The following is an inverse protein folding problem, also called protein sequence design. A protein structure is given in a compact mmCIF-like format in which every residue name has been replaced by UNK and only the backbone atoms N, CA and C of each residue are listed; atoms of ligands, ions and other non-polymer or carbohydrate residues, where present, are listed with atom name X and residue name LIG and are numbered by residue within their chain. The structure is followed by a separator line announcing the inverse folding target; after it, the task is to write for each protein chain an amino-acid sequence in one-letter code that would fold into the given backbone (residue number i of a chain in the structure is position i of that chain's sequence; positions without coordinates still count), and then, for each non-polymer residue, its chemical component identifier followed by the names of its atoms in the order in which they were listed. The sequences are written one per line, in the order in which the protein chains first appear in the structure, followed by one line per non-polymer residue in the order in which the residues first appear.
data_IF_152657452100
#
_entry.id   IF_152657452100
#
_cell.length_a   1.000
_cell.length_b   1.000
_cell.length_c   1.000
_cell.angle_alpha   90.00
_cell.angle_beta   90.00
_cell.angle_gamma   90.00
#
_symmetry.space_group_name_H-M   'P 1'
#
loop_
_entity.id
_entity.type
_entity.pdbx_description
1 polymer ?
#
# COMPACT_ATOMS: atom_id res chain seq x y z
N UNK A 1 2.97 9.67 -9.65
CA UNK A 1 3.74 10.07 -9.31
C UNK A 1 2.82 11.33 -8.06
N UNK A 2 2.40 12.00 -8.27
CA UNK A 2 1.40 13.24 -7.88
C UNK A 2 0.06 12.32 -6.83
N UNK A 3 -0.29 11.95 -7.48
CA UNK A 3 -1.94 11.66 -7.26
C UNK A 3 -1.87 10.19 -5.88
N UNK A 4 -0.77 9.49 -6.49
CA UNK A 4 -0.58 8.64 -5.35
C UNK A 4 -0.23 9.14 -4.48
N UNK A 5 0.26 10.14 -3.94
CA UNK A 5 0.89 11.23 -2.58
C UNK A 5 -0.20 11.70 -2.23
N UNK A 6 -1.15 12.49 -3.08
CA UNK A 6 -2.66 12.97 -3.01
C UNK A 6 -3.14 11.65 -1.69
N UNK A 7 -3.41 10.81 -2.57
CA UNK A 7 -4.04 9.12 -1.82
C UNK A 7 -3.37 9.01 -0.42
N UNK A 8 -1.97 8.65 -0.36
CA UNK A 8 -1.19 8.62 0.56
C UNK A 8 -1.41 9.79 1.89
N UNK A 9 -1.54 10.77 1.07
CA UNK A 9 -2.41 11.97 2.64
C UNK A 9 -3.43 11.74 2.78
N UNK A 10 -4.57 11.41 2.12
CA UNK A 10 -6.05 10.95 2.32
C UNK A 10 -5.89 9.99 3.46
N UNK A 11 -5.53 8.89 3.21
CA UNK A 11 -5.53 7.50 4.09
C UNK A 11 -4.92 8.41 5.10
N UNK A 12 -3.91 8.60 5.49
CA UNK A 12 -2.97 9.01 6.40
C UNK A 12 -4.48 10.24 7.61
N UNK A 13 -4.93 11.05 6.70
CA UNK A 13 -6.19 11.87 7.19
C UNK A 13 -6.99 11.03 8.10
N UNK A 14 -7.98 10.40 7.31
CA UNK A 14 -8.39 8.97 8.04
C UNK A 14 -8.31 7.85 8.82
N UNK A 15 -7.11 7.61 9.09
CA UNK A 15 -6.30 6.21 9.35
C UNK A 15 -5.49 6.89 9.93
N UNK A 16 -5.28 5.78 11.25
CA UNK A 16 -3.33 6.36 11.75
C UNK A 16 -2.44 5.21 10.73
N UNK A 17 -1.87 5.44 9.75
CA UNK A 17 -0.94 4.73 8.89
C UNK A 17 0.63 4.59 9.84
N UNK A 18 1.32 3.37 9.78
CA UNK A 18 2.67 3.86 10.14
C UNK A 18 3.53 3.90 8.78
N UNK A 19 2.97 3.05 7.75
CA UNK A 19 4.00 2.72 6.21
C UNK A 19 3.08 2.61 4.96
N UNK A 20 2.95 3.63 4.17
CA UNK A 20 2.37 3.54 2.83
C UNK A 20 3.90 3.03 1.47
N UNK A 21 3.69 2.29 1.19
CA UNK A 21 4.95 1.68 -0.07
C UNK A 21 3.95 1.10 -1.09
N UNK A 22 4.51 1.99 -1.78
CA UNK A 22 4.37 1.86 -3.63
C UNK A 22 5.74 0.71 -3.85
N UNK A 23 4.70 -0.60 -4.02
CA UNK A 23 5.87 -1.36 -4.68
C UNK A 23 4.92 -1.87 -6.05
N UNK A 24 6.06 -2.83 -7.37
CA UNK A 24 5.01 -2.94 -8.29
C UNK A 24 5.73 -2.74 -9.32
N UNK A 25 5.12 -2.34 -10.39
CA UNK A 25 5.90 -1.74 -12.01
C UNK A 25 5.96 -0.10 -11.47
N UNK A 26 5.41 0.42 -10.97
CA UNK A 26 5.65 2.23 -10.48
C UNK A 26 6.77 2.60 -9.84
N UNK A 27 7.49 1.27 -9.49
CA UNK A 27 8.69 1.30 -8.60
C UNK A 27 10.04 1.86 -9.83
N UNK A 28 9.87 0.87 -11.08
CA UNK A 28 10.82 0.73 -11.93
C UNK A 28 10.84 1.66 -13.14
N UNK A 29 10.26 2.20 -13.46
CA UNK A 29 10.03 3.25 -14.54
C UNK A 29 9.12 3.24 -15.76
N UNK A 30 8.90 2.13 -15.86
CA UNK A 30 8.48 1.49 -17.44
C UNK A 30 6.89 1.36 -17.15
N UNK A 31 6.39 2.70 -17.48
CA UNK A 31 4.81 3.24 -17.53
C UNK A 31 4.02 2.92 -18.36
N UNK A 32 2.84 2.52 -18.01
CA UNK A 32 1.68 2.43 -19.57
C UNK A 32 0.43 2.69 -18.38
N UNK A 33 -0.34 3.59 -18.93
CA UNK A 33 -1.52 4.87 -18.52
C UNK A 33 -2.36 3.91 -17.90
N UNK A 34 -2.38 2.66 -17.97
CA UNK A 34 -3.26 1.46 -17.44
C UNK A 34 -2.56 0.45 -16.61
N UNK A 35 -1.20 0.95 -15.92
CA UNK A 35 -1.27 0.05 -15.26
C UNK A 35 -1.30 0.07 -13.45
N UNK A 36 -2.08 -1.24 -13.08
CA UNK A 36 -2.50 -1.24 -11.50
C UNK A 36 -1.28 -0.17 -10.58
N UNK A 37 -1.84 0.49 -9.66
CA UNK A 37 -0.75 1.06 -8.83
C UNK A 37 -0.84 0.15 -7.61
N UNK A 38 0.18 -0.52 -7.14
CA UNK A 38 0.17 -1.56 -5.98
C UNK A 38 0.76 -0.68 -4.71
N UNK A 39 0.09 -1.21 -3.72
CA UNK A 39 0.29 -0.19 -2.49
C UNK A 39 -0.07 -1.05 -0.91
N UNK A 40 1.28 -1.61 -0.39
CA UNK A 40 1.22 -1.74 0.98
C UNK A 40 0.64 -0.52 1.67
N UNK A 41 -0.55 -1.01 2.39
CA UNK A 41 -0.58 0.18 3.40
C UNK A 41 -0.17 -0.41 4.90
N UNK A 42 0.00 -0.47 5.85
CA UNK A 42 0.22 -0.12 7.17
C UNK A 42 -0.05 0.31 8.10
N UNK A 43 -0.96 0.09 9.25
CA UNK A 43 -1.72 0.44 10.21
C UNK A 43 -2.91 0.28 10.53
N UNK A 44 -3.52 1.00 11.51
CA UNK A 44 -4.53 0.47 12.32
C UNK A 44 -6.25 0.28 11.10
N UNK A 45 -6.29 -0.84 10.69
CA UNK A 45 -7.44 -1.11 10.16
C UNK A 45 -8.34 -2.11 10.85
N UNK A 46 -9.24 -1.34 11.32
CA UNK A 46 -10.33 -2.08 11.99
C UNK A 46 -11.18 -2.97 11.68
N UNK A 47 -11.66 -2.80 10.49
CA UNK A 47 -12.32 -3.56 9.42
C UNK A 47 -11.44 -4.83 9.24
N UNK A 48 -12.22 -5.85 8.90
CA UNK A 48 -12.17 -7.20 8.18
C UNK A 48 -11.27 -7.40 6.99
N UNK A 49 -10.16 -7.98 6.83
CA UNK A 49 -9.35 -7.83 5.63
C UNK A 49 -9.56 -7.87 4.26
N UNK A 50 -11.22 -8.67 4.57
CA UNK A 50 -11.23 -8.03 3.20
C UNK A 50 -12.17 -6.52 2.66
N UNK A 51 -12.28 -5.95 3.83
CA UNK A 51 -12.82 -4.40 3.69
C UNK A 51 -11.95 -3.53 3.35
N UNK A 52 -10.68 -3.70 4.40
CA UNK A 52 -9.81 -3.03 4.11
C UNK A 52 -9.13 -2.20 3.00
N UNK A 53 -8.90 -3.32 1.85
CA UNK A 53 -8.72 -2.47 0.03
C UNK A 53 -10.19 -1.96 -0.18
N UNK A 54 -11.26 -2.66 0.28
CA UNK A 54 -12.56 -1.97 -0.54
C UNK A 54 -12.56 -0.23 -0.09
N UNK A 55 -12.25 0.07 1.51
CA UNK A 55 -11.75 1.24 1.62
C UNK A 55 -10.94 2.15 0.90
N UNK A 56 -9.77 1.76 0.46
CA UNK A 56 -8.66 2.48 0.14
C UNK A 56 -9.17 2.56 -1.10
N UNK A 57 -9.59 1.59 -2.30
CA UNK A 57 -10.30 1.70 -3.42
C UNK A 57 -11.41 2.90 -3.21
N UNK A 58 -12.14 3.00 -2.44
CA UNK A 58 -12.85 3.90 -2.38
C UNK A 58 -12.73 5.47 -2.02
N UNK A 59 -11.15 5.94 -2.20
CA UNK A 59 -10.92 7.14 -1.88
C UNK A 59 -10.29 7.66 -2.57
N UNK A 60 -10.26 6.42 -3.96
CA UNK A 60 -9.84 7.24 -5.00
C UNK A 60 -10.24 6.73 -6.84
N UNK A 61 -10.13 7.55 -7.85
CA UNK A 61 -10.69 6.98 -9.18
C UNK A 61 -8.85 5.86 -9.75
N UNK A 62 -7.99 5.72 -9.05
CA UNK A 62 -6.82 5.44 -9.79
C UNK A 62 -7.17 4.22 -9.45
N UNK A 63 -6.61 2.86 -10.55
CA UNK A 63 -6.51 1.86 -10.37
C UNK A 63 -5.86 1.36 -9.09
N UNK A 64 -5.54 1.40 -7.96
CA UNK A 64 -4.99 0.76 -6.75
C UNK A 64 -5.54 -0.42 -6.99
N UNK A 65 -4.26 -1.62 -6.63
CA UNK A 65 -3.88 -2.62 -5.73
C UNK A 65 -3.84 -3.02 -4.53
N UNK A 66 -4.61 -2.20 -3.18
CA UNK A 66 -4.14 -2.48 -1.74
C UNK A 66 -3.87 -3.68 -1.22
N UNK A 67 -2.98 -3.89 -0.85
CA UNK A 67 -2.87 -5.02 0.43
C UNK A 67 -2.59 -4.01 1.82
N UNK A 68 -3.84 -4.44 2.87
CA UNK A 68 -3.85 -3.83 4.05
C UNK A 68 -3.59 -4.64 4.94
N UNK A 69 -2.22 -3.92 6.06
CA UNK A 69 -1.57 -5.37 6.97
C UNK A 69 -2.29 -4.19 8.31
N UNK A 70 -2.39 -4.82 9.33
CA UNK A 70 -2.01 -4.07 10.83
C UNK A 70 -0.21 -4.35 10.86
N UNK A 71 -0.10 -3.25 12.62
CA UNK A 71 1.19 -3.44 12.15
C UNK A 71 1.74 -4.77 12.72
N UNK A 72 1.23 -5.36 13.32
CA UNK A 72 1.43 -6.82 13.79
C UNK A 72 1.58 -7.70 12.42
N UNK A 73 0.88 -7.57 11.85
CA UNK A 73 0.08 -8.65 11.00
C UNK A 73 1.78 -8.36 9.47
N UNK A 74 1.95 -6.69 9.70
CA UNK A 74 3.38 -6.28 8.61
C UNK A 74 4.80 -7.13 9.44
N UNK A 75 4.43 -6.79 10.41
CA UNK A 75 5.97 -7.30 11.45
C UNK A 75 6.33 -8.72 11.92
N UNK A 76 5.06 -9.01 11.93
CA UNK A 76 4.91 -10.89 11.54
C UNK A 76 6.00 -11.49 10.26
N UNK A 77 4.65 -10.49 8.83
CA UNK A 77 5.70 -11.40 7.98
C UNK A 77 7.15 -10.98 7.53
N UNK A 78 7.76 -10.05 8.64
CA UNK A 78 9.17 -9.30 8.32
C UNK A 78 9.67 -10.12 8.61
N UNK A 79 9.58 -10.30 10.06
CA UNK A 79 9.99 -11.71 11.03
C UNK A 79 9.98 -13.56 10.47
N UNK A 80 9.24 -13.80 9.56
CA UNK A 80 8.89 -14.99 8.79
C UNK A 80 10.13 -14.37 7.84
N UNK A 81 10.49 -13.71 7.31
CA UNK A 81 11.51 -13.50 5.75
C UNK A 81 10.01 -13.59 5.01
N UNK A 82 9.17 -13.33 4.69
CA UNK A 82 7.98 -13.32 3.56
C UNK A 82 8.99 -12.44 2.40
N UNK A 83 9.00 -13.94 1.11
CA UNK A 83 9.71 -12.93 0.09
C UNK A 83 9.42 -11.84 -0.48
N UNK A 84 7.83 -11.60 -0.51
CA UNK A 84 6.92 -10.77 -1.25
C UNK A 84 7.15 -8.93 -0.43
N UNK A 85 7.32 -9.24 0.48
CA UNK A 85 7.22 -8.17 1.68
C UNK A 85 8.71 -7.43 1.54
N UNK A 86 9.47 -8.56 1.99
CA UNK A 86 10.86 -8.30 1.87
C UNK A 86 11.68 -7.58 0.75
N UNK A 87 11.07 -8.19 -0.68
CA UNK A 87 11.36 -7.02 -1.84
C UNK A 87 10.41 -5.94 -1.84
N UNK A 88 8.92 -5.86 -1.70
CA UNK A 88 8.62 -4.55 -1.52
C UNK A 88 9.62 -3.16 -0.54
N UNK A 89 9.83 -4.14 0.59
CA UNK A 89 10.19 -2.94 1.56
C UNK A 89 11.80 -2.58 0.71
N UNK A 90 12.32 -3.65 -0.11
CA UNK A 90 13.76 -3.29 -0.64
C UNK A 90 13.65 -2.31 -1.69
N UNK A 91 12.54 -2.58 -3.09
CA UNK A 91 12.15 -1.93 -4.48
C UNK A 91 11.20 -0.75 -3.94
N UNK A 92 10.45 -0.96 -2.90
CA UNK A 92 9.39 -0.26 -3.02
C UNK A 92 10.17 1.46 -2.69
N UNK A 93 8.93 2.13 -2.56
CA UNK A 93 9.10 3.20 -2.48
C UNK A 93 8.04 4.04 -1.47
N UNK A 94 8.47 4.49 -0.59
CA UNK A 94 7.67 5.04 0.84
C UNK A 94 7.12 6.67 0.38
N UNK A 95 5.78 6.72 0.71
CA UNK A 95 4.73 7.88 0.32
C UNK A 95 3.78 8.27 1.07
#
# INVERSE_FOLDING_TARGET
MEQVRVLAREIRARRRVSAIILYGSFSRGDFHEESDVDLIVVGDFPERPHKRAAFIIGLTDLPVEPLCYTDEEFADLIREENPFVLQALAEGTRV
#
